data_IF_386433383465
#
_entry.id   IF_386433383465
#
_cell.length_a   1.000
_cell.length_b   1.000
_cell.length_c   1.000
_cell.angle_alpha   90.00
_cell.angle_beta   90.00
_cell.angle_gamma   90.00
#
_symmetry.space_group_name_H-M   'P 1'
#
loop_
_entity.id
_entity.type
_entity.pdbx_description
1 polymer ?
#
# COMPACT_ATOMS: atom_id res chain seq x y z
N UNK A 1 23.00 21.15 17.28
CA UNK A 1 23.45 20.55 15.70
C UNK A 1 22.44 21.86 15.15
N UNK A 2 23.41 22.67 14.86
CA UNK A 2 22.24 22.86 13.60
C UNK A 2 22.28 22.49 12.43
N UNK A 3 20.84 22.17 12.25
CA UNK A 3 19.83 21.50 10.79
C UNK A 3 20.44 22.25 9.94
N UNK A 4 20.53 22.27 8.63
CA UNK A 4 20.96 22.72 7.50
C UNK A 4 19.81 22.19 6.02
N UNK A 5 19.22 23.25 5.71
CA UNK A 5 18.68 22.75 4.25
C UNK A 5 19.37 22.95 3.02
N UNK A 6 19.48 21.18 2.58
CA UNK A 6 19.87 21.76 0.68
C UNK A 6 18.72 22.08 -0.26
N UNK A 7 19.25 23.29 -0.85
CA UNK A 7 18.84 23.43 -2.00
C UNK A 7 19.24 22.98 -3.47
N UNK A 8 18.77 22.04 -4.23
CA UNK A 8 19.09 21.78 -5.38
C UNK A 8 18.17 22.05 -6.47
N UNK A 9 18.69 22.83 -7.54
CA UNK A 9 18.32 23.71 -8.53
C UNK A 9 19.22 23.49 -9.72
N UNK A 10 18.57 23.62 -10.94
CA UNK A 10 19.55 23.06 -12.08
C UNK A 10 20.77 23.99 -12.30
N UNK A 11 20.54 25.26 -11.96
CA UNK A 11 21.68 26.45 -11.77
C UNK A 11 22.15 26.39 -10.57
N UNK A 12 21.97 26.64 -9.36
CA UNK A 12 22.66 26.24 -8.26
C UNK A 12 22.10 25.06 -7.26
N UNK A 13 23.50 24.77 -6.38
CA UNK A 13 23.35 23.51 -5.01
C UNK A 13 23.87 24.78 -4.14
N UNK A 14 23.12 24.84 -3.25
CA UNK A 14 23.87 25.64 -1.65
C UNK A 14 22.97 24.89 -0.99
N UNK A 15 23.78 25.26 0.89
CA UNK A 15 22.72 25.18 1.92
C UNK A 15 23.21 26.26 2.40
N UNK A 16 21.29 26.18 3.16
CA UNK A 16 20.70 27.46 3.84
C UNK A 16 20.41 26.72 5.36
N UNK A 17 20.60 27.84 6.34
CA UNK A 17 19.99 27.36 7.71
C UNK A 17 18.59 27.43 7.80
N UNK A 18 18.67 26.17 8.44
CA UNK A 18 16.84 25.38 8.48
C UNK A 18 16.75 26.04 10.22
N UNK A 19 15.57 26.66 10.43
CA UNK A 19 15.07 27.29 11.49
C UNK A 19 14.48 25.42 11.61
N UNK A 20 15.05 24.63 12.79
CA UNK A 20 13.86 23.13 13.27
C UNK A 20 12.85 23.42 14.14
N UNK A 21 12.25 24.90 14.18
CA UNK A 21 10.80 24.94 15.01
C UNK A 21 9.96 24.10 15.11
N UNK A 22 9.92 23.56 13.69
CA UNK A 22 8.32 23.21 13.22
C UNK A 22 8.30 21.82 12.19
N UNK A 23 8.73 20.85 12.92
CA UNK A 23 8.95 19.67 12.40
C UNK A 23 8.08 18.85 13.32
N UNK A 24 7.10 18.38 13.25
CA UNK A 24 6.78 16.83 14.11
C UNK A 24 7.18 15.77 13.61
N UNK A 25 7.82 15.18 14.25
CA UNK A 25 8.70 14.22 14.27
C UNK A 25 8.44 12.93 13.89
N UNK A 26 6.95 12.88 14.02
CA UNK A 26 6.39 11.87 13.88
C UNK A 26 6.39 10.88 12.38
N UNK A 27 6.56 11.76 11.82
CA UNK A 27 6.74 11.02 10.18
C UNK A 27 8.01 10.55 9.77
N UNK A 28 9.01 10.96 10.79
CA UNK A 28 10.60 10.15 10.65
C UNK A 28 10.51 8.84 11.41
N UNK A 29 9.56 8.54 12.29
CA UNK A 29 9.30 7.39 13.26
C UNK A 29 9.27 6.24 11.97
N UNK A 30 7.88 6.78 11.61
CA UNK A 30 7.50 5.37 10.52
C UNK A 30 8.38 4.91 9.71
N UNK A 31 9.36 6.36 8.78
CA UNK A 31 10.11 5.93 7.97
C UNK A 31 11.36 5.27 8.28
N UNK A 32 12.15 5.35 9.50
CA UNK A 32 13.21 4.45 10.66
C UNK A 32 13.08 3.26 10.32
N UNK A 33 11.73 2.46 10.05
CA UNK A 33 12.08 1.05 9.81
C UNK A 33 11.14 0.06 8.67
N UNK A 34 11.25 1.32 7.76
CA UNK A 34 11.44 1.20 6.02
C UNK A 34 12.80 0.25 6.15
N UNK A 35 12.63 -1.07 5.28
CA UNK A 35 13.89 -1.67 5.12
C UNK A 35 14.66 -1.20 4.04
N UNK A 36 13.68 -0.75 2.83
CA UNK A 36 14.38 0.38 1.57
C UNK A 36 15.37 1.20 2.19
N UNK A 37 14.98 1.61 2.97
CA UNK A 37 15.35 3.14 3.45
C UNK A 37 17.06 2.86 4.31
N UNK A 38 17.08 1.29 5.09
CA UNK A 38 18.17 1.13 5.41
C UNK A 38 19.14 0.27 4.03
N UNK A 39 18.42 -0.30 3.34
CA UNK A 39 19.20 -0.67 2.56
C UNK A 39 19.88 0.70 1.55
N UNK A 40 19.12 1.69 1.27
CA UNK A 40 19.91 2.71 0.63
C UNK A 40 21.00 3.60 1.29
N UNK A 41 20.71 3.84 2.60
CA UNK A 41 21.55 4.20 3.63
C UNK A 41 23.02 3.73 3.91
N UNK A 42 22.93 2.13 3.59
CA UNK A 42 24.10 1.39 3.59
C UNK A 42 25.28 1.71 2.11
N UNK A 43 26.33 2.42 2.27
CA UNK A 43 26.94 2.25 1.03
C UNK A 43 27.73 1.15 0.73
N UNK A 44 27.93 0.18 1.36
CA UNK A 44 28.22 -0.94 1.30
C UNK A 44 27.33 -2.13 0.06
N UNK A 45 25.97 -1.52 0.54
CA UNK A 45 24.99 -2.16 -0.44
C UNK A 45 25.44 -1.67 -1.90
N UNK A 46 26.18 -0.74 -2.34
CA UNK A 46 26.01 -0.36 -3.61
C UNK A 46 27.69 -1.21 -3.94
N UNK A 47 28.40 -1.75 -3.85
CA UNK A 47 29.33 -2.78 -3.97
C UNK A 47 28.86 -4.09 -3.85
N UNK A 48 28.23 -4.39 -3.04
CA UNK A 48 28.06 -5.51 -2.91
C UNK A 48 25.84 -6.28 -3.35
N UNK A 49 25.49 -5.52 -3.44
CA UNK A 49 24.17 -5.94 -4.62
C UNK A 49 24.63 -6.37 -5.86
N UNK A 50 23.94 -7.48 -6.21
CA UNK A 50 24.49 -8.13 -7.61
C UNK A 50 23.24 -7.93 -8.47
N UNK A 51 23.53 -7.95 -9.80
CA UNK A 51 22.17 -7.71 -10.84
C UNK A 51 20.86 -8.71 -10.34
N UNK A 52 21.04 -9.94 -10.00
CA UNK A 52 20.47 -10.82 -9.44
C UNK A 52 19.40 -10.23 -8.28
N UNK A 53 19.89 -9.67 -6.99
CA UNK A 53 19.41 -9.22 -5.93
C UNK A 53 18.48 -8.02 -6.43
N UNK A 54 18.71 -7.20 -7.05
CA UNK A 54 18.09 -6.26 -7.98
C UNK A 54 16.86 -6.84 -8.42
N UNK A 55 16.91 -7.37 -9.14
CA UNK A 55 15.68 -8.08 -10.13
C UNK A 55 14.54 -8.79 -8.72
N UNK A 56 15.12 -9.52 -8.08
CA UNK A 56 14.51 -9.95 -7.06
C UNK A 56 13.71 -8.96 -6.68
N UNK A 57 14.70 -7.86 -6.15
CA UNK A 57 13.99 -6.65 -5.07
C UNK A 57 12.76 -6.02 -6.30
N UNK A 58 12.51 -5.67 -7.45
CA UNK A 58 12.00 -5.17 -8.44
C UNK A 58 10.70 -5.85 -8.36
N UNK A 59 10.92 -7.62 -8.89
CA UNK A 59 10.30 -8.33 -9.45
C UNK A 59 9.27 -8.30 -8.06
N UNK A 60 9.92 -8.33 -6.73
CA UNK A 60 8.96 -8.33 -5.19
C UNK A 60 8.71 -6.76 -4.84
N UNK A 61 8.80 -5.38 -5.77
CA UNK A 61 8.41 -4.44 -5.39
C UNK A 61 6.81 -4.40 -6.39
N UNK A 62 7.15 -5.29 -7.53
CA UNK A 62 6.27 -4.70 -8.71
C UNK A 62 4.80 -5.86 -8.45
N UNK A 63 5.23 -7.04 -7.88
CA UNK A 63 4.41 -8.07 -6.84
C UNK A 63 3.50 -7.32 -6.16
N UNK A 64 4.27 -6.24 -5.18
CA UNK A 64 3.35 -5.37 -4.36
C UNK A 64 2.45 -4.22 -4.46
N UNK A 65 2.89 -3.98 -5.76
CA UNK A 65 2.32 -2.73 -6.50
C UNK A 65 1.02 -3.19 -7.00
N UNK A 66 0.97 -4.49 -7.90
CA UNK A 66 0.41 -4.84 -8.76
C UNK A 66 -0.93 -6.04 -7.35
N UNK A 67 -0.78 -6.18 -7.02
CA UNK A 67 -1.66 -6.41 -5.66
C UNK A 67 -2.10 -5.15 -4.94
N UNK A 68 -1.58 -4.22 -4.90
CA UNK A 68 -2.09 -3.16 -4.59
C UNK A 68 -3.43 -2.09 -5.47
N UNK A 69 -2.95 -2.56 -6.73
CA UNK A 69 -4.22 -2.56 -7.62
C UNK A 69 -5.26 -3.31 -7.66
N UNK A 70 -4.85 -4.34 -7.29
CA UNK A 70 -6.17 -5.66 -7.45
C UNK A 70 -7.14 -5.33 -6.69
N UNK A 71 -6.47 -5.07 -5.05
CA UNK A 71 -7.17 -4.51 -3.80
C UNK A 71 -7.73 -3.23 -3.95
N UNK A 72 -7.49 -2.24 -4.60
CA UNK A 72 -7.97 -1.02 -5.24
C UNK A 72 -9.45 -1.43 -5.92
N UNK A 73 -9.27 -2.30 -7.54
CA UNK A 73 -10.57 -2.87 -8.11
C UNK A 73 -11.42 -3.78 -7.87
N UNK A 74 -10.46 -4.24 -6.91
CA UNK A 74 -11.88 -4.69 -5.88
C UNK A 74 -12.44 -4.33 -5.64
N UNK A 75 -11.98 -3.23 -4.17
CA UNK A 75 -12.77 -2.18 -3.46
C UNK A 75 -13.84 -1.48 -4.93
N UNK A 76 -13.60 -1.14 -5.89
CA UNK A 76 -14.65 -0.30 -6.68
C UNK A 76 -15.37 -1.53 -6.73
N UNK A 77 -15.34 -2.60 -7.24
CA UNK A 77 -16.44 -3.59 -7.83
C UNK A 77 -17.40 -3.73 -6.39
N UNK A 78 -17.01 -3.50 -5.29
CA UNK A 78 -17.98 -3.14 -4.02
C UNK A 78 -18.89 -2.12 -4.13
N UNK A 79 -17.96 -1.13 -5.10
CA UNK A 79 -18.59 0.43 -5.00
C UNK A 79 -18.31 1.19 -3.64
N UNK A 80 -16.89 0.75 -3.06
CA UNK A 80 -16.40 1.42 -2.16
C UNK A 80 -14.85 2.17 -2.28
N UNK A 81 -15.24 3.18 -1.87
CA UNK A 81 -13.92 4.12 -2.41
C UNK A 81 -12.79 3.52 -1.12
N UNK A 82 -10.99 3.78 -2.27
CA UNK A 82 -10.25 2.92 -1.60
C UNK A 82 -10.07 3.83 0.04
N UNK A 83 -10.40 5.17 0.30
CA UNK A 83 -9.99 6.18 1.18
C UNK A 83 -10.76 6.14 1.82
N UNK A 84 -11.83 5.61 2.11
CA UNK A 84 -12.66 5.83 2.86
C UNK A 84 -12.63 4.02 3.95
N UNK A 85 -12.00 3.20 3.77
CA UNK A 85 -11.82 2.15 4.32
C UNK A 85 -10.82 1.94 4.85
N UNK A 86 -10.50 1.70 6.56
CA UNK A 86 -9.69 1.38 7.09
C UNK A 86 -8.79 -0.07 6.93
N UNK A 87 -7.59 -0.46 6.81
CA UNK A 87 -7.25 -1.56 6.46
C UNK A 87 -6.93 -2.21 7.65
N UNK A 88 -7.82 -2.64 8.56
CA UNK A 88 -8.07 -3.12 9.23
C UNK A 88 -9.11 -4.11 10.03
N UNK A 89 -9.23 -4.94 11.25
CA UNK A 89 -10.29 -5.61 11.05
C UNK A 89 -11.74 -4.98 11.26
N UNK A 90 -11.63 -3.82 10.95
CA UNK A 90 -12.78 -2.55 11.45
C UNK A 90 -13.57 -2.49 10.00
N UNK A 91 -12.35 -2.31 8.80
CA UNK A 91 -12.48 -2.25 7.13
C UNK A 91 -13.43 -3.11 7.23
N UNK A 92 -12.42 -4.38 7.28
CA UNK A 92 -13.27 -6.21 6.87
C UNK A 92 -14.57 -6.29 7.05
N UNK A 93 -14.71 -6.20 7.91
CA UNK A 93 -16.31 -6.13 8.66
C UNK A 93 -17.41 -5.36 7.77
N UNK A 94 -16.83 -3.96 6.99
CA UNK A 94 -17.35 -3.35 6.28
C UNK A 94 -17.50 -4.07 5.07
N UNK A 95 -16.36 -4.63 3.99
CA UNK A 95 -16.38 -4.84 3.44
C UNK A 95 -17.13 -6.51 3.30
N UNK A 96 -17.12 -7.14 4.22
CA UNK A 96 -18.42 -8.23 4.17
C UNK A 96 -19.40 -7.83 4.25
N UNK A 97 -19.65 -6.84 4.56
CA UNK A 97 -21.46 -6.31 4.98
C UNK A 97 -21.97 -6.13 3.35
N UNK A 98 -20.87 -4.73 3.44
CA UNK A 98 -21.11 -4.63 1.80
C UNK A 98 -21.25 -5.70 0.90
N UNK A 99 -20.32 -6.63 0.65
CA UNK A 99 -19.92 -7.71 0.17
C UNK A 99 -21.97 -8.38 -0.02
N UNK A 100 -21.88 -9.00 1.18
CA UNK A 100 -23.54 -9.71 1.16
C UNK A 100 -24.55 -9.01 0.81
N UNK A 101 -25.09 -7.43 0.96
CA UNK A 101 -25.75 -6.59 0.89
C UNK A 101 -25.94 -6.51 -1.21
N UNK A 102 -24.91 -7.12 -1.65
CA UNK A 102 -25.02 -6.65 -3.18
C UNK A 102 -24.54 -8.23 -3.92
N UNK A 103 -24.59 -8.91 -2.96
CA UNK A 103 -24.98 -10.56 -3.33
C UNK A 103 -26.64 -10.64 -2.97
N UNK A 104 -26.85 -9.78 -2.31
CA UNK A 104 -28.53 -10.36 -2.11
C UNK A 104 -28.92 -9.56 -2.99
N UNK A 105 -28.58 -8.50 -3.79
CA UNK A 105 -29.42 -7.13 -4.51
C UNK A 105 -29.45 -7.92 -5.95
N UNK A 106 -27.76 -8.80 -6.40
CA UNK A 106 -27.68 -9.24 -7.67
C UNK A 106 -27.50 -11.23 -7.86
N UNK A 107 -28.61 -11.27 -6.47
CA UNK A 107 -29.01 -12.82 -6.73
C UNK A 107 -29.72 -13.04 -8.45
N UNK A 108 -29.54 -13.79 -9.18
CA UNK A 108 -29.59 -14.68 -10.25
C UNK A 108 -31.24 -15.14 -10.24
N UNK A 109 -31.51 -15.18 -9.10
CA UNK A 109 -33.59 -15.28 -8.96
C UNK A 109 -34.25 -14.44 -9.20
N UNK A 110 -33.77 -12.91 -9.26
CA UNK A 110 -34.02 -11.94 -9.47
C UNK A 110 -33.67 -10.87 -10.50
N UNK A 111 -33.08 -11.37 -11.42
CA UNK A 111 -32.83 -10.86 -12.60
C UNK A 111 -31.19 -10.38 -12.51
N UNK A 112 -29.89 -10.48 -11.79
CA UNK A 112 -28.82 -10.42 -11.34
C UNK A 112 -28.11 -11.37 -12.59
N UNK A 113 -27.30 -10.99 -12.99
CA UNK A 113 -26.45 -11.76 -14.35
C UNK A 113 -25.05 -12.45 -13.58
N UNK A 114 -24.88 -13.52 -14.08
CA UNK A 114 -23.77 -14.71 -13.41
C UNK A 114 -22.72 -14.06 -13.23
N UNK A 115 -22.49 -13.11 -14.02
CA UNK A 115 -21.17 -12.76 -15.03
C UNK A 115 -20.68 -11.81 -12.93
N UNK A 116 -22.03 -10.58 -13.07
CA UNK A 116 -21.74 -9.78 -11.77
C UNK A 116 -21.57 -10.66 -10.73
N UNK A 117 -22.25 -11.69 -10.39
CA UNK A 117 -21.91 -12.49 -9.05
C UNK A 117 -20.82 -13.12 -9.11
N UNK A 118 -20.03 -13.62 -10.42
CA UNK A 118 -18.64 -14.18 -10.76
C UNK A 118 -17.74 -13.01 -10.12
N UNK A 119 -17.83 -11.55 -10.50
CA UNK A 119 -16.98 -10.37 -10.32
C UNK A 119 -17.13 -10.22 -9.01
N UNK A 120 -18.23 -10.08 -8.36
CA UNK A 120 -18.16 -9.43 -7.01
C UNK A 120 -17.64 -10.45 -5.94
N UNK A 121 -17.54 -11.96 -6.34
CA UNK A 121 -17.08 -13.46 -5.29
C UNK A 121 -15.39 -13.16 -5.56
N UNK A 122 -14.56 -12.88 -7.23
CA UNK A 122 -13.45 -13.06 -7.40
C UNK A 122 -12.77 -11.43 -6.31
N UNK A 123 -13.89 -10.70 -6.35
CA UNK A 123 -12.92 -9.28 -5.20
C UNK A 123 -13.33 -9.51 -3.96
N UNK A 124 -14.16 -10.33 -3.32
CA UNK A 124 -13.94 -10.41 -2.08
C UNK A 124 -12.77 -11.60 -1.78
N UNK A 125 -12.90 -12.67 -3.03
CA UNK A 125 -11.20 -13.46 -2.72
C UNK A 125 -10.04 -12.40 -2.60
N UNK A 126 -10.12 -11.56 -3.46
CA UNK A 126 -8.86 -10.73 -3.48
C UNK A 126 -8.62 -9.70 -2.02
N UNK A 127 -9.91 -9.31 -1.46
CA UNK A 127 -9.59 -8.76 -0.16
C UNK A 127 -9.68 -9.61 0.74
N UNK A 128 -10.20 -11.01 1.06
CA UNK A 128 -10.11 -11.97 1.85
C UNK A 128 -8.56 -12.16 2.23
N UNK A 129 -7.44 -12.29 1.29
CA UNK A 129 -6.27 -13.12 0.91
C UNK A 129 -5.61 -11.51 1.56
N UNK A 130 -5.70 -10.54 1.36
CA UNK A 130 -5.31 -9.52 1.83
C UNK A 130 -4.99 -9.22 2.78
N UNK A 131 -6.52 -9.06 3.27
CA UNK A 131 -7.01 -8.96 4.81
C UNK A 131 -6.60 -10.30 6.13
N UNK A 132 -6.38 -11.16 5.23
CA UNK A 132 -5.76 -12.47 6.05
C UNK A 132 -4.06 -12.14 6.31
N UNK A 133 -3.39 -11.84 4.97
CA UNK A 133 -2.17 -11.34 4.83
C UNK A 133 -1.91 -10.15 6.17
N UNK A 134 -2.64 -9.24 6.16
CA UNK A 134 -2.40 -8.05 7.53
C UNK A 134 -2.04 -7.92 9.08
N UNK A 135 -3.64 -9.61 9.25
CA UNK A 135 -3.52 -10.35 10.45
C UNK A 135 -2.29 -11.24 10.56
N UNK A 136 -1.65 -11.88 9.68
CA UNK A 136 -0.65 -12.76 9.91
C UNK A 136 0.88 -12.46 10.18
N UNK A 137 1.28 -10.67 9.59
CA UNK A 137 2.16 -9.92 9.71
C UNK A 137 2.18 -9.17 10.77
N UNK A 138 1.15 -9.18 11.87
CA UNK A 138 1.96 -9.00 13.10
C UNK A 138 2.21 -9.47 14.11
N UNK A 139 3.38 -8.93 14.35
CA UNK A 139 4.52 -9.37 15.76
C UNK A 139 3.17 -9.47 17.04
#
# INVERSE_FOLDING_TARGET
>A
MASTTLIISPLQIHLRPHDCKKHNNELSQELENIPLRQFYLDTDNLYRTTEEDLDEMLQSFWRRVIRSDHIVAALETLGLNPKDIQYNEKGYKVIKRTYKQMAMEHHPDRGGSLKQSQKLNEAMQVLRVHFKSLNSNSP
#
